data_IF_639704812780
#
_entry.id   IF_639704812780
#
_cell.length_a   1.000
_cell.length_b   1.000
_cell.length_c   1.000
_cell.angle_alpha   90.00
_cell.angle_beta   90.00
_cell.angle_gamma   90.00
#
_symmetry.space_group_name_H-M   'P 1'
#
loop_
_entity.id
_entity.type
_entity.pdbx_description
1 polymer ?
#
# COMPACT_ATOMS: atom_id res chain seq x y z
N UNK A 1 27.54 18.74 -1.39
CA UNK A 1 26.39 17.64 -1.09
C UNK A 1 25.23 18.50 -0.70
N UNK A 2 24.33 17.62 -1.47
CA UNK A 2 22.42 18.07 -1.47
C UNK A 2 22.76 19.26 0.10
N UNK A 3 23.04 18.11 1.01
CA UNK A 3 22.46 18.36 2.63
C UNK A 3 22.43 19.93 2.93
N UNK A 4 23.91 20.57 3.07
CA UNK A 4 24.08 21.88 3.06
C UNK A 4 23.58 22.61 2.18
N UNK A 5 23.11 22.39 1.07
CA UNK A 5 22.82 23.11 0.00
C UNK A 5 20.71 22.97 0.63
N UNK A 6 19.98 22.50 1.11
CA UNK A 6 19.04 22.58 1.82
C UNK A 6 19.25 22.18 3.08
N UNK A 7 20.02 22.52 4.08
CA UNK A 7 19.62 22.60 5.39
C UNK A 7 19.59 21.36 6.11
N UNK A 8 19.84 20.59 5.62
CA UNK A 8 19.62 18.90 6.12
C UNK A 8 20.80 18.43 7.01
N UNK A 9 20.68 17.80 7.95
CA UNK A 9 21.00 17.42 9.16
C UNK A 9 21.58 15.59 8.55
N UNK A 10 20.64 14.64 7.73
CA UNK A 10 21.24 13.67 7.26
C UNK A 10 20.37 13.52 5.79
N UNK A 11 20.70 12.32 5.57
CA UNK A 11 20.03 12.18 3.93
C UNK A 11 18.17 11.62 4.21
N UNK A 12 17.02 12.43 4.14
CA UNK A 12 16.02 11.86 4.77
C UNK A 12 15.49 10.77 3.67
N UNK A 13 15.70 10.31 2.57
CA UNK A 13 15.32 9.65 1.50
C UNK A 13 16.05 8.49 1.36
N UNK A 14 17.50 8.00 2.38
CA UNK A 14 17.91 7.07 2.35
C UNK A 14 17.09 5.52 2.56
N UNK A 15 17.31 4.33 1.56
CA UNK A 15 16.90 3.36 1.59
C UNK A 15 17.21 2.20 3.22
N UNK A 16 18.08 2.80 3.76
CA UNK A 16 18.82 2.41 4.71
C UNK A 16 17.13 2.56 5.95
N UNK A 17 16.99 0.73 6.58
CA UNK A 17 15.87 0.61 7.04
C UNK A 17 16.10 1.09 8.38
N UNK A 18 16.66 2.71 8.87
CA UNK A 18 16.25 3.28 10.21
C UNK A 18 14.71 3.36 10.65
N UNK A 19 14.55 2.82 11.85
CA UNK A 19 13.21 3.02 12.66
C UNK A 19 12.74 4.30 12.79
N UNK A 20 13.66 5.21 12.91
CA UNK A 20 13.14 6.59 13.11
C UNK A 20 12.79 7.58 11.85
N UNK A 21 12.83 7.04 10.57
CA UNK A 21 11.99 7.11 9.21
C UNK A 21 10.89 6.52 9.24
N UNK A 22 10.42 5.59 9.99
CA UNK A 22 9.12 4.64 10.32
C UNK A 22 7.95 5.85 9.87
N UNK A 23 7.15 6.00 9.43
CA UNK A 23 6.05 6.70 8.85
C UNK A 23 4.55 5.61 9.22
N UNK A 24 3.98 6.02 10.13
CA UNK A 24 2.89 5.42 11.00
C UNK A 24 2.04 5.67 10.33
N UNK A 25 1.53 5.52 8.91
CA UNK A 25 0.05 5.84 8.17
C UNK A 25 -1.26 4.60 9.17
N UNK A 26 -2.20 5.19 8.98
CA UNK A 26 -3.59 4.67 9.77
C UNK A 26 -3.20 2.70 9.28
N UNK A 27 -2.60 2.11 8.43
CA UNK A 27 -2.48 0.87 8.23
C UNK A 27 -1.15 0.55 8.46
N UNK A 28 -0.12 1.13 8.80
CA UNK A 28 1.18 0.64 9.33
C UNK A 28 1.14 0.61 10.95
N UNK A 29 0.26 1.66 11.37
CA UNK A 29 -0.42 1.77 13.07
C UNK A 29 -1.37 0.75 13.17
N UNK A 30 -2.13 0.13 12.26
CA UNK A 30 -3.14 -1.43 12.54
C UNK A 30 -1.70 -2.21 12.58
N UNK A 31 -0.95 -2.14 11.47
CA UNK A 31 -0.08 -3.47 11.49
C UNK A 31 0.84 -3.75 13.00
N UNK A 32 1.00 -2.48 13.36
CA UNK A 32 2.08 -2.34 14.36
C UNK A 32 1.05 -2.89 15.63
N UNK A 33 -0.35 -2.49 15.93
CA UNK A 33 -0.60 -2.83 16.88
C UNK A 33 -1.34 -4.72 16.66
N UNK A 34 -1.48 -4.99 15.26
CA UNK A 34 -1.48 -6.87 15.30
C UNK A 34 -0.44 -7.38 15.83
N UNK A 35 1.07 -6.87 15.34
CA UNK A 35 2.20 -7.52 16.24
C UNK A 35 2.29 -7.32 17.45
N UNK A 36 2.12 -6.09 17.87
CA UNK A 36 2.17 -5.90 19.37
C UNK A 36 1.10 -7.02 20.34
N UNK A 37 -0.12 -7.22 19.74
CA UNK A 37 -1.09 -7.90 20.35
C UNK A 37 -0.30 -9.79 20.18
N UNK A 38 0.54 -9.77 19.10
CA UNK A 38 1.14 -11.21 18.86
C UNK A 38 2.07 -11.46 20.19
N UNK A 39 2.84 -10.36 20.64
CA UNK A 39 4.10 -10.32 21.88
C UNK A 39 3.66 -10.07 22.73
N UNK A 40 2.09 -9.72 23.12
CA UNK A 40 1.60 -10.02 24.58
C UNK A 40 0.32 -10.89 24.54
N UNK A 41 -0.10 -11.85 23.33
CA UNK A 41 -1.21 -12.88 23.41
C UNK A 41 -0.75 -14.53 23.27
N UNK A 42 -0.91 -14.47 24.03
CA UNK A 42 -0.77 -16.32 23.67
C UNK A 42 -1.44 -16.65 22.72
N UNK A 43 -0.95 -17.80 21.41
CA UNK A 43 -1.46 -18.33 20.73
C UNK A 43 -2.43 -17.47 19.34
N UNK A 44 -1.47 -16.89 19.21
CA UNK A 44 -1.62 -15.84 18.43
C UNK A 44 -0.97 -16.38 16.70
N UNK A 45 -1.64 -16.81 15.91
CA UNK A 45 -1.03 -16.01 14.45
C UNK A 45 -1.50 -14.56 13.25
N UNK A 46 -0.79 -13.57 13.02
CA UNK A 46 -0.61 -12.66 12.66
C UNK A 46 -0.45 -12.83 11.05
N UNK A 47 -0.74 -12.55 10.29
CA UNK A 47 -0.36 -12.12 8.59
C UNK A 47 -0.33 -10.64 8.49
N UNK A 48 1.07 -9.78 7.93
CA UNK A 48 1.05 -8.65 7.25
C UNK A 48 1.62 -9.10 6.07
N UNK A 49 0.68 -8.82 4.71
CA UNK A 49 0.96 -8.61 3.22
C UNK A 49 0.74 -7.47 3.00
N UNK A 50 1.99 -7.55 1.71
CA UNK A 50 1.59 -5.73 1.19
C UNK A 50 2.95 -5.87 -0.56
N UNK A 51 2.74 -4.82 -1.19
CA UNK A 51 3.46 -5.26 -2.42
C UNK A 51 4.94 -4.94 -1.52
N UNK A 52 5.84 -4.70 -2.46
CA UNK A 52 7.49 -4.61 -2.36
C UNK A 52 7.62 -3.13 -2.12
N UNK A 53 8.76 -2.22 -1.12
CA UNK A 53 8.36 -1.11 -0.78
C UNK A 53 7.67 -1.25 -0.05
N UNK A 54 6.59 -1.40 0.54
CA UNK A 54 5.39 -0.73 1.64
C UNK A 54 5.76 -0.87 2.87
N UNK A 55 7.51 -0.52 3.35
CA UNK A 55 7.90 -0.30 4.97
C UNK A 55 7.62 -1.76 5.76
N UNK A 56 7.46 -2.72 4.86
CA UNK A 56 7.11 -3.92 6.07
C UNK A 56 8.30 -4.41 6.96
N UNK A 57 9.68 -4.69 6.38
CA UNK A 57 10.88 -4.72 7.18
C UNK A 57 11.00 -3.15 7.72
N UNK A 58 10.66 -2.25 7.67
CA UNK A 58 10.87 -1.23 8.64
C UNK A 58 10.14 -1.28 9.63
N UNK A 59 8.85 -1.41 9.44
CA UNK A 59 7.82 -1.81 10.27
C UNK A 59 8.30 -2.76 11.56
N UNK A 60 8.80 -4.02 11.33
CA UNK A 60 9.35 -5.26 12.14
C UNK A 60 10.63 -4.55 12.77
N UNK A 61 11.31 -3.82 11.98
CA UNK A 61 12.80 -3.84 12.75
C UNK A 61 12.20 -2.65 13.68
N UNK A 62 11.20 -1.27 13.60
CA UNK A 62 10.34 -0.72 15.38
C UNK A 62 10.12 -1.60 16.22
N UNK A 63 9.52 -2.76 15.56
CA UNK A 63 8.66 -3.86 16.58
C UNK A 63 10.26 -4.32 17.35
N UNK A 64 11.31 -5.25 16.85
CA UNK A 64 12.28 -4.79 17.32
C UNK A 64 13.14 -4.06 18.25
N UNK A 65 13.22 -2.71 18.18
CA UNK A 65 13.65 -1.49 18.28
C UNK A 65 13.23 -1.68 19.93
N UNK A 66 11.26 -2.03 19.97
CA UNK A 66 10.83 -2.18 21.39
C UNK A 66 10.92 -3.02 21.89
N UNK A 67 11.20 -4.40 21.95
CA UNK A 67 10.42 -5.90 22.27
C UNK A 67 10.72 -5.57 24.10
N UNK A 68 10.05 -5.98 24.73
CA UNK A 68 9.91 -6.05 25.86
C UNK A 68 11.51 -7.83 26.08
N UNK A 69 12.05 -7.58 27.14
CA UNK A 69 12.68 -8.47 27.98
C UNK A 69 11.84 -9.47 28.29
N UNK A 70 10.84 -9.62 28.40
CA UNK A 70 9.87 -10.48 28.71
C UNK A 70 9.41 -11.77 26.89
N UNK A 71 9.99 -11.67 26.03
CA UNK A 71 9.49 -12.07 25.08
C UNK A 71 11.19 -12.66 24.44
N UNK A 72 11.18 -13.71 23.65
CA UNK A 72 12.06 -14.53 23.16
C UNK A 72 11.78 -14.34 21.62
N UNK A 73 12.27 -13.84 20.56
CA UNK A 73 12.22 -13.72 19.37
C UNK A 73 13.13 -14.87 18.66
N UNK A 74 12.26 -15.23 17.64
CA UNK A 74 13.41 -16.15 16.26
C UNK A 74 13.07 -15.03 14.87
N UNK A 75 14.18 -14.83 14.26
CA UNK A 75 13.78 -14.20 12.85
C UNK A 75 14.09 -14.92 11.76
N UNK A 76 13.08 -15.50 10.80
CA UNK A 76 13.33 -16.11 9.66
C UNK A 76 13.19 -15.06 8.42
N UNK A 77 14.42 -14.53 7.66
CA UNK A 77 14.57 -14.27 6.67
C UNK A 77 14.68 -14.46 5.30
N UNK A 78 15.37 -16.02 5.79
CA UNK A 78 15.85 -16.68 4.56
C UNK A 78 14.42 -17.96 4.74
N UNK A 79 13.56 -17.86 3.54
CA UNK A 79 12.54 -18.71 3.80
C UNK A 79 12.56 -19.85 2.51
N UNK A 80 13.57 -20.09 1.92
CA UNK A 80 13.37 -21.36 1.04
C UNK A 80 14.29 -22.27 1.50
N UNK A 81 13.27 -22.70 2.74
CA UNK A 81 13.89 -24.10 3.54
C UNK A 81 12.45 -25.17 3.67
N UNK A 82 13.44 -26.25 3.94
CA UNK A 82 12.70 -27.33 4.20
C UNK A 82 11.89 -27.50 6.13
N UNK A 83 11.12 -28.00 6.18
CA UNK A 83 10.80 -28.43 7.60
C UNK A 83 12.04 -28.32 8.34
N UNK A 84 12.76 -29.28 8.00
CA UNK A 84 14.14 -29.86 9.00
C UNK A 84 15.38 -28.60 9.12
N UNK A 85 14.88 -28.05 7.80
CA UNK A 85 15.92 -26.63 8.00
C UNK A 85 15.23 -25.30 8.69
N UNK A 86 13.87 -25.04 8.45
CA UNK A 86 13.41 -24.35 9.25
C UNK A 86 13.62 -24.89 10.90
N UNK A 87 13.47 -25.75 11.19
CA UNK A 87 13.71 -25.94 12.70
C UNK A 87 15.05 -25.63 13.41
N UNK A 88 16.12 -26.23 12.38
CA UNK A 88 17.69 -25.94 12.32
C UNK A 88 17.57 -24.32 12.77
N UNK A 89 16.88 -23.18 11.47
CA UNK A 89 17.14 -22.05 11.62
C UNK A 89 16.40 -21.43 12.72
N UNK A 90 15.48 -21.89 13.05
CA UNK A 90 14.82 -21.49 15.07
C UNK A 90 15.35 -21.86 15.82
N UNK A 91 16.30 -22.86 15.94
CA UNK A 91 17.47 -23.21 16.60
C UNK A 91 18.29 -22.50 16.74
N UNK A 92 18.56 -21.95 15.93
CA UNK A 92 20.23 -21.16 15.63
C UNK A 92 19.64 -19.55 16.22
N UNK A 93 18.17 -19.40 15.91
CA UNK A 93 18.01 -18.07 16.28
C UNK A 93 17.64 -17.62 17.74
N UNK A 94 17.64 -18.63 18.12
CA UNK A 94 16.99 -18.84 19.74
C UNK A 94 18.54 -18.96 20.75
N UNK A 95 19.53 -18.88 19.31
CA UNK A 95 21.18 -19.02 20.13
C UNK A 95 21.21 -20.54 20.16
N UNK A 96 20.89 -21.71 20.33
CA UNK A 96 21.06 -23.22 20.57
C UNK A 96 21.95 -23.90 19.24
N UNK A 97 22.97 -24.18 19.00
CA UNK A 97 23.75 -24.71 18.06
C UNK A 97 23.06 -26.01 17.91
N UNK A 98 22.99 -26.18 16.08
CA UNK A 98 22.91 -27.30 15.88
C UNK A 98 23.78 -27.75 14.65
N UNK A 99 23.94 -29.14 14.72
CA UNK A 99 24.82 -29.30 13.69
C UNK A 99 24.18 -30.90 13.21
N UNK A 100 23.78 -30.91 11.94
CA UNK A 100 23.26 -32.50 10.78
C UNK A 100 22.66 -33.33 12.09
N UNK A 101 21.10 -32.86 13.06
CA UNK A 101 20.56 -33.40 13.64
C UNK A 101 19.03 -33.78 13.13
N UNK A 102 18.57 -34.83 13.21
CA UNK A 102 17.20 -34.96 12.54
C UNK A 102 16.30 -34.27 13.15
N UNK A 103 14.72 -34.40 12.58
CA UNK A 103 13.99 -33.21 12.90
C UNK A 103 13.24 -34.17 14.33
N UNK A 104 13.40 -35.21 15.02
CA UNK A 104 13.21 -35.50 16.55
C UNK A 104 13.98 -34.69 17.43
N UNK A 105 15.20 -34.57 17.13
CA UNK A 105 16.11 -34.03 17.97
C UNK A 105 16.10 -32.75 17.54
N UNK A 106 15.31 -31.83 16.79
CA UNK A 106 15.55 -30.69 16.91
C UNK A 106 13.90 -30.01 17.48
N UNK A 107 12.89 -30.84 17.36
CA UNK A 107 11.42 -30.80 18.02
C UNK A 107 11.86 -31.00 19.44
N UNK A 108 12.49 -31.63 20.11
CA UNK A 108 12.59 -31.85 21.80
C UNK A 108 13.56 -30.77 22.03
N UNK A 109 14.28 -30.83 21.55
CA UNK A 109 15.50 -28.90 21.85
C UNK A 109 14.04 -28.27 21.81
N UNK A 110 13.63 -27.77 20.65
CA UNK A 110 12.82 -26.78 20.91
C UNK A 110 11.44 -26.56 21.88
N UNK A 111 11.04 -28.05 21.99
CA UNK A 111 10.53 -27.76 23.45
C UNK A 111 10.81 -27.77 25.07
N UNK A 112 12.24 -28.52 24.81
CA UNK A 112 13.26 -27.86 25.76
C UNK A 112 12.95 -26.27 26.66
N UNK A 113 13.74 -25.95 25.23
CA UNK A 113 13.94 -24.51 25.06
C UNK A 113 11.90 -23.80 25.53
N UNK A 114 11.23 -24.11 25.19
CA UNK A 114 9.70 -23.33 25.04
C UNK A 114 9.25 -23.74 26.79
N UNK A 115 9.68 -24.92 27.21
CA UNK A 115 9.43 -24.83 28.97
C UNK A 115 9.87 -24.11 29.31
N UNK A 116 11.48 -24.10 29.27
CA UNK A 116 12.20 -23.15 30.24
C UNK A 116 11.50 -21.75 30.16
N UNK A 117 11.40 -21.23 28.90
CA UNK A 117 10.88 -19.70 28.58
C UNK A 117 9.68 -19.69 29.11
N UNK A 118 8.52 -20.75 29.10
CA UNK A 118 7.31 -20.85 30.32
C UNK A 118 7.65 -20.65 31.43
N UNK A 119 8.47 -21.02 31.68
CA UNK A 119 8.50 -21.31 33.37
C UNK A 119 9.29 -19.99 33.87
N UNK A 120 10.41 -19.35 32.79
CA UNK A 120 10.51 -17.66 33.37
C UNK A 120 9.71 -17.03 32.74
N UNK A 121 8.17 -17.58 32.46
CA UNK A 121 7.31 -16.51 32.92
C UNK A 121 7.27 -15.30 30.85
N UNK A 122 7.91 -15.98 30.20
CA UNK A 122 8.65 -15.34 28.63
C UNK A 122 7.39 -16.04 27.47
N UNK A 123 7.15 -15.24 26.78
CA UNK A 123 6.58 -15.57 25.22
C UNK A 123 7.62 -15.61 24.46
N UNK A 124 7.30 -16.59 23.71
CA UNK A 124 8.03 -17.10 22.32
C UNK A 124 7.13 -16.52 21.06
N UNK A 125 8.26 -15.56 19.98
CA UNK A 125 7.64 -15.44 18.75
C UNK A 125 8.51 -15.83 17.90
N UNK A 126 8.22 -16.22 17.05
CA UNK A 126 8.58 -16.72 15.54
C UNK A 126 8.20 -15.66 14.80
N UNK A 127 9.13 -15.06 13.97
CA UNK A 127 8.92 -14.28 13.28
C UNK A 127 9.45 -14.45 11.63
N UNK A 128 8.30 -14.26 10.74
CA UNK A 128 9.17 -15.19 9.75
C UNK A 128 8.73 -13.69 8.57
N UNK A 129 9.91 -13.27 7.89
CA UNK A 129 9.70 -12.33 6.76
C UNK A 129 10.16 -12.75 5.66
N UNK A 130 9.64 -12.08 4.30
CA UNK A 130 9.33 -12.81 2.92
C UNK A 130 8.65 -14.60 2.86
N UNK A 131 7.54 -14.37 3.83
CA UNK A 131 6.92 -15.76 3.96
C UNK A 131 6.01 -16.31 2.83
N UNK A 132 6.16 -15.67 1.79
CA UNK A 132 5.44 -16.41 0.69
C UNK A 132 6.39 -17.42 0.59
N UNK A 133 7.56 -17.12 0.43
CA UNK A 133 8.40 -18.40 -0.22
C UNK A 133 8.62 -19.38 0.61
N UNK A 134 7.78 -19.39 1.93
CA UNK A 134 7.51 -20.81 2.87
C UNK A 134 7.07 -21.98 1.90
N UNK A 135 7.44 -23.10 2.23
CA UNK A 135 6.27 -24.52 1.45
C UNK A 135 5.28 -24.77 2.31
N UNK A 136 4.35 -24.93 1.82
CA UNK A 136 2.80 -25.26 2.41
C UNK A 136 3.15 -26.08 3.92
N UNK A 137 4.71 -27.15 3.61
CA UNK A 137 4.88 -28.41 4.47
C UNK A 137 5.49 -27.29 5.68
N UNK A 138 6.47 -26.37 5.52
CA UNK A 138 7.21 -25.73 6.51
C UNK A 138 6.20 -24.53 6.98
N UNK A 139 5.03 -24.01 6.52
CA UNK A 139 4.22 -23.57 7.27
C UNK A 139 2.94 -24.22 8.34
N UNK A 140 2.57 -25.35 7.79
CA UNK A 140 2.44 -26.30 8.84
C UNK A 140 3.39 -26.55 10.13
N UNK A 141 4.62 -26.97 9.73
CA UNK A 141 5.44 -27.45 10.66
C UNK A 141 4.92 -26.12 11.70
N UNK A 142 5.51 -24.72 11.47
CA UNK A 142 4.88 -24.00 12.05
C UNK A 142 3.62 -23.40 13.20
N UNK A 143 2.52 -23.91 11.86
CA UNK A 143 1.30 -24.71 13.06
C UNK A 143 1.25 -25.10 14.02
N UNK A 144 2.03 -26.84 13.65
CA UNK A 144 2.22 -27.54 14.61
C UNK A 144 3.23 -27.47 15.86
N UNK A 145 4.17 -26.41 15.81
CA UNK A 145 4.91 -26.27 16.75
C UNK A 145 4.48 -25.27 17.74
N UNK A 146 3.46 -24.26 17.19
CA UNK A 146 2.39 -23.29 18.50
C UNK A 146 1.57 -24.60 19.14
N UNK A 147 1.53 -25.44 18.90
CA UNK A 147 0.43 -25.72 19.48
C UNK A 147 0.91 -27.66 19.81
N UNK A 148 2.58 -27.46 20.04
CA UNK A 148 3.03 -28.82 20.00
C UNK A 148 2.89 -29.93 21.30
N UNK A 149 2.35 -29.10 22.75
CA UNK A 149 2.15 -29.71 24.03
C UNK A 149 0.85 -28.81 24.62
N UNK A 150 -0.03 -29.43 25.37
CA UNK A 150 -1.49 -29.01 26.54
C UNK A 150 -0.54 -28.34 27.09
N UNK A 151 0.65 -28.74 27.58
CA UNK A 151 1.39 -27.45 28.50
C UNK A 151 2.38 -26.30 28.19
N UNK A 152 2.30 -26.74 26.68
CA UNK A 152 3.04 -25.54 26.26
C UNK A 152 2.22 -24.64 25.26
N UNK A 153 1.00 -24.51 25.28
CA UNK A 153 -0.88 -24.28 24.52
C UNK A 153 -0.27 -22.81 24.52
N UNK A 154 -0.47 -22.08 24.09
CA UNK A 154 -0.17 -20.67 23.79
C UNK A 154 0.99 -20.15 24.17
N UNK A 155 2.14 -20.51 24.26
CA UNK A 155 3.56 -19.80 24.59
C UNK A 155 3.83 -19.30 23.58
N UNK A 156 4.00 -19.85 22.33
CA UNK A 156 4.59 -19.52 21.09
C UNK A 156 3.16 -18.57 20.24
N UNK A 157 3.16 -17.59 20.01
CA UNK A 157 3.04 -16.50 18.66
C UNK A 157 4.12 -16.20 17.23
N UNK A 158 3.15 -16.87 16.36
CA UNK A 158 3.26 -16.39 14.64
C UNK A 158 3.32 -15.23 14.38
N UNK A 159 4.32 -14.77 13.58
CA UNK A 159 3.87 -13.44 12.61
C UNK A 159 4.46 -13.66 11.47
N UNK A 160 3.33 -13.58 10.52
CA UNK A 160 3.49 -13.96 9.02
C UNK A 160 3.97 -12.57 8.58
N UNK A 161 5.30 -12.55 7.49
CA UNK A 161 5.00 -10.92 6.74
C UNK A 161 5.51 -11.10 5.64
N UNK A 162 4.70 -10.62 4.23
CA UNK A 162 5.57 -11.17 3.08
C UNK A 162 4.55 -10.23 2.20
N UNK A 163 4.85 -10.50 0.65
CA UNK A 163 4.16 -10.28 -0.42
C UNK A 163 2.52 -10.16 -0.23
N UNK A 164 2.09 -10.46 -1.02
CA UNK A 164 0.16 -10.01 -1.33
C UNK A 164 0.34 -12.36 -1.90
N UNK A 165 1.19 -12.55 -1.98
CA UNK A 165 0.86 -14.08 -2.89
C UNK A 165 1.31 -14.87 -1.27
N UNK A 166 1.68 -14.14 -0.25
CA UNK A 166 1.36 -14.75 1.33
C UNK A 166 -0.37 -14.87 1.63
N UNK A 167 -0.98 -14.28 1.13
CA UNK A 167 -2.60 -14.27 1.14
C UNK A 167 -3.09 -15.53 0.30
N UNK A 168 -2.49 -15.02 -0.74
CA UNK A 168 -3.14 -16.17 -1.85
C UNK A 168 -3.06 -17.80 -1.15
N UNK A 169 -1.53 -17.93 -0.71
CA UNK A 169 -1.05 -18.80 0.00
C UNK A 169 -1.75 -19.62 0.91
N UNK A 170 -2.09 -18.71 2.04
CA UNK A 170 -3.19 -18.86 3.11
C UNK A 170 -4.39 -19.20 2.83
N UNK A 171 -4.89 -18.81 1.89
CA UNK A 171 -6.73 -19.42 1.46
C UNK A 171 -6.14 -20.23 0.75
N UNK A 172 -5.19 -20.53 0.17
CA UNK A 172 -5.25 -22.19 -0.33
C UNK A 172 -5.69 -23.36 0.21
N UNK A 173 -6.55 -24.29 -0.14
CA UNK A 173 -7.24 -25.19 0.75
C UNK A 173 -5.96 -26.22 1.42
N UNK A 174 -4.84 -26.67 1.19
CA UNK A 174 -3.56 -27.19 1.81
C UNK A 174 -3.59 -26.39 3.39
N UNK A 175 -3.78 -25.33 3.38
CA UNK A 175 -3.57 -24.83 4.75
C UNK A 175 -5.16 -24.03 5.33
N UNK A 176 -6.00 -24.30 5.22
CA UNK A 176 -7.01 -24.39 5.56
C UNK A 176 -7.16 -24.26 7.76
N UNK A 177 -6.62 -25.34 7.52
CA UNK A 177 -5.72 -25.10 9.39
C UNK A 177 -5.33 -23.87 9.61
N UNK A 178 -4.08 -23.46 9.34
CA UNK A 178 -3.52 -22.84 9.64
C UNK A 178 -4.62 -21.43 9.72
N UNK A 179 -5.06 -21.21 7.93
CA UNK A 179 -5.62 -19.98 7.75
C UNK A 179 -6.89 -19.48 9.23
N UNK A 180 -7.17 -20.91 9.75
CA UNK A 180 -8.34 -20.56 10.47
C UNK A 180 -7.12 -20.23 11.88
N UNK A 181 -6.47 -20.02 12.14
CA UNK A 181 -5.68 -19.73 13.55
C UNK A 181 -5.32 -18.24 12.84
N UNK A 182 -4.81 -18.09 11.95
CA UNK A 182 -4.69 -16.64 11.54
C UNK A 182 -5.50 -15.63 11.96
N UNK A 183 -5.66 -15.16 13.08
CA UNK A 183 -6.76 -13.72 13.31
C UNK A 183 -6.63 -12.87 13.36
N UNK A 184 -5.81 -12.39 13.12
CA UNK A 184 -5.51 -10.99 12.27
C UNK A 184 -4.62 -11.33 10.97
N UNK A 185 -5.17 -10.40 10.11
CA UNK A 185 -4.29 -10.00 8.44
C UNK A 185 -4.73 -8.58 8.70
N UNK A 186 -3.38 -7.73 8.25
CA UNK A 186 -3.42 -6.59 7.73
C UNK A 186 -2.93 -6.66 6.04
N UNK A 187 -3.30 -6.40 5.18
CA UNK A 187 -2.87 -6.05 3.98
C UNK A 187 -2.36 -4.28 3.93
N UNK A 188 -0.90 -3.99 3.57
CA UNK A 188 -0.51 -2.47 3.36
C UNK A 188 -0.86 -2.22 1.56
N UNK A 189 -1.25 -1.33 1.69
CA UNK A 189 -1.90 -0.67 0.37
C UNK A 189 -0.34 0.30 0.22
N UNK A 190 -0.48 0.66 -1.39
CA UNK A 190 0.00 1.99 -0.82
C UNK A 190 -0.35 3.22 0.17
N UNK A 191 0.45 4.14 -0.12
CA UNK A 191 0.20 5.61 0.39
C UNK A 191 -1.05 6.13 -0.59
N UNK A 192 -1.97 7.14 0.06
CA UNK A 192 -2.71 7.94 -0.63
C UNK A 192 -1.64 9.16 -1.35
N UNK A 193 -2.34 9.94 -1.46
CA UNK A 193 -1.65 11.22 -1.83
C UNK A 193 -1.05 11.91 -0.98
N UNK A 194 -2.12 12.15 0.08
CA UNK A 194 -2.16 12.93 1.20
C UNK A 194 -1.02 12.26 2.08
N UNK A 195 -1.07 10.74 2.51
CA UNK A 195 -0.24 10.17 3.22
C UNK A 195 1.08 10.00 2.55
N UNK A 196 1.26 10.74 0.82
CA UNK A 196 2.99 10.46 0.80
C UNK A 196 2.77 11.96 0.82
N UNK A 197 2.20 12.61 0.73
CA UNK A 197 2.45 14.51 1.65
C UNK A 197 3.31 14.34 2.88
N UNK A 198 2.55 13.35 3.56
CA UNK A 198 2.61 13.77 5.06
C UNK A 198 4.30 12.98 5.42
N UNK A 199 4.27 11.35 4.53
CA UNK A 199 5.49 10.77 4.85
C UNK A 199 6.70 11.58 4.07
N UNK A 200 6.36 12.54 3.19
CA UNK A 200 8.20 13.06 2.49
C UNK A 200 8.32 13.67 3.80
N UNK A 201 7.33 14.54 4.22
CA UNK A 201 7.12 15.81 5.38
C UNK A 201 7.73 15.36 6.68
N UNK A 202 7.45 14.06 7.34
CA UNK A 202 8.16 13.53 8.59
C UNK A 202 9.14 13.38 8.20
N UNK A 203 10.07 12.51 6.83
CA UNK A 203 10.77 11.81 6.68
C UNK A 203 12.41 13.65 6.50
N UNK A 204 11.34 14.51 5.76
CA UNK A 204 12.30 15.90 5.84
C UNK A 204 12.44 16.68 7.28
N UNK A 205 11.58 16.58 8.38
CA UNK A 205 11.47 17.08 9.16
C UNK A 205 11.98 16.18 10.33
N UNK A 206 12.37 14.93 10.22
CA UNK A 206 13.80 13.68 10.72
C UNK A 206 14.82 14.32 10.41
N UNK A 207 15.38 15.03 8.85
CA UNK A 207 16.48 15.36 8.74
C UNK A 207 16.77 17.05 8.76
N UNK A 208 15.89 17.76 9.54
CA UNK A 208 15.57 19.07 10.06
C UNK A 208 15.20 20.03 9.02
N UNK A 209 14.40 19.88 8.35
CA UNK A 209 13.41 20.25 7.58
C UNK A 209 12.12 20.38 7.39
N UNK A 210 11.33 20.88 5.98
CA UNK A 210 10.36 20.13 5.71
C UNK A 210 9.76 20.71 4.29
N UNK A 211 8.84 19.79 3.93
CA UNK A 211 8.36 19.44 2.39
C UNK A 211 8.12 20.95 2.10
N UNK A 212 7.56 22.11 2.68
CA UNK A 212 7.02 23.13 2.15
C UNK A 212 7.90 23.82 1.60
N UNK A 213 9.04 24.23 2.74
CA UNK A 213 10.51 25.00 2.51
C UNK A 213 11.53 24.21 1.29
N UNK A 214 11.06 22.68 0.40
CA UNK A 214 11.74 22.33 -0.06
C UNK A 214 11.22 22.19 -1.45
N UNK A 215 10.04 21.38 -1.44
CA UNK A 215 8.87 21.04 -2.47
C UNK A 215 8.45 22.05 -2.66
N UNK A 216 7.61 22.71 -3.92
CA UNK A 216 6.62 23.53 -4.32
C UNK A 216 5.80 21.99 -4.21
N UNK A 217 3.99 22.78 -3.53
CA UNK A 217 3.22 21.60 -3.69
C UNK A 217 2.81 20.59 -4.95
N UNK A 218 3.16 21.50 -5.73
CA UNK A 218 2.87 20.67 -7.26
C UNK A 218 3.84 19.59 -7.71
N UNK A 219 5.02 19.68 -6.77
CA UNK A 219 6.04 18.91 -7.19
C UNK A 219 5.54 17.71 -6.16
N UNK A 220 5.00 18.09 -5.18
CA UNK A 220 4.92 16.40 -4.06
C UNK A 220 3.99 15.87 -4.51
N UNK A 221 3.20 16.36 -5.54
CA UNK A 221 1.81 15.73 -6.60
C UNK A 221 2.55 15.05 -7.53
N UNK A 222 3.93 15.19 -8.65
CA UNK A 222 4.28 14.75 -9.25
C UNK A 222 5.16 13.50 -8.78
N UNK A 223 5.68 13.82 -7.43
CA UNK A 223 6.07 12.60 -7.05
C UNK A 223 5.41 10.84 -6.67
N UNK A 224 3.80 11.58 -5.66
CA UNK A 224 2.78 10.74 -5.79
C UNK A 224 2.85 10.41 -7.40
N UNK A 225 2.96 11.16 -8.38
CA UNK A 225 2.36 10.50 -10.03
C UNK A 225 3.33 9.35 -10.50
N UNK A 226 4.73 9.71 -10.24
CA UNK A 226 5.49 8.25 -10.59
C UNK A 226 5.90 7.49 -9.32
N UNK A 227 5.36 7.57 -8.44
CA UNK A 227 5.49 6.40 -6.96
C UNK A 227 4.35 6.03 -7.09
N UNK A 228 3.04 6.21 -7.20
CA UNK A 228 1.73 5.47 -6.84
C UNK A 228 1.32 5.46 -5.40
N UNK A 229 2.35 6.48 -4.21
CA UNK A 229 2.49 5.89 -3.13
C UNK A 229 3.13 5.00 -2.65
N UNK A 230 4.44 4.42 -3.57
CA UNK A 230 5.12 3.57 -2.68
C UNK A 230 5.92 3.62 -1.98
N UNK A 231 6.45 4.05 -0.32
CA UNK A 231 7.20 4.60 -0.15
C UNK A 231 8.51 4.32 -0.19
N UNK A 232 8.92 3.07 -0.78
CA UNK A 232 10.56 2.67 -1.36
C UNK A 232 10.46 3.72 -3.18
N UNK A 233 9.71 3.97 -3.83
CA UNK A 233 9.99 4.53 -4.62
C UNK A 233 9.92 6.11 -4.74
N UNK A 234 9.02 6.66 -3.81
CA UNK A 234 9.13 7.82 -3.09
C UNK A 234 10.39 8.29 -2.73
N UNK A 235 11.28 7.36 -1.61
CA UNK A 235 12.47 7.54 -1.17
C UNK A 235 13.46 7.86 -2.82
N UNK A 236 13.60 6.68 -3.85
CA UNK A 236 14.97 6.66 -5.17
C UNK A 236 14.03 7.91 -5.31
N UNK A 237 13.39 8.50 -6.12
CA UNK A 237 12.64 9.42 -6.51
C UNK A 237 13.18 11.08 -6.14
N UNK A 238 12.48 11.10 -4.97
CA UNK A 238 13.45 11.79 -3.85
C UNK A 238 14.33 12.45 -3.80
N UNK A 239 15.45 11.72 -3.20
CA UNK A 239 16.57 11.70 -3.52
C UNK A 239 17.73 11.64 -5.08
N UNK A 240 17.07 10.96 -5.30
CA UNK A 240 17.74 11.61 -7.41
C UNK A 240 16.94 13.41 -7.34
N UNK A 241 15.68 13.60 -7.32
CA UNK A 241 15.51 15.19 -7.44
C UNK A 241 16.32 16.12 -6.61
N UNK A 242 16.52 15.68 -5.12
CA UNK A 242 17.38 16.74 -4.41
C UNK A 242 18.60 16.44 -5.07
N UNK A 243 19.33 15.46 -5.60
CA UNK A 243 20.31 15.43 -5.88
C UNK A 243 21.16 16.34 -7.36
N UNK A 244 19.69 16.46 -8.18
CA UNK A 244 19.59 17.32 -9.40
C UNK A 244 19.30 18.50 -9.22
N UNK A 245 18.26 18.84 -8.63
CA UNK A 245 17.97 20.15 -7.89
C UNK A 245 19.36 21.27 -7.44
N UNK A 246 20.26 20.15 -6.70
CA UNK A 246 21.50 20.83 -5.97
C UNK A 246 22.41 20.70 -6.86
N UNK A 247 22.56 19.75 -8.37
CA UNK A 247 23.37 20.76 -9.37
C UNK A 247 23.27 21.64 -9.91
N UNK A 248 21.70 22.06 -10.08
CA UNK A 248 21.44 23.28 -10.97
C UNK A 248 21.26 24.30 -9.93
N UNK A 249 21.50 24.50 -8.95
CA UNK A 249 21.55 25.58 -7.61
C UNK A 249 20.30 25.97 -7.31
N UNK A 250 19.37 25.08 -7.44
CA UNK A 250 17.67 25.23 -7.05
C UNK A 250 17.28 25.30 -5.69
N UNK A 251 17.00 25.93 -5.23
CA UNK A 251 16.43 26.47 -3.71
C UNK A 251 15.49 25.63 -3.57
N UNK A 252 14.48 25.31 -4.57
CA UNK A 252 13.32 24.73 -4.16
C UNK A 252 12.87 23.93 -5.23
N UNK A 253 12.51 22.80 -5.17
CA UNK A 253 11.99 21.66 -6.16
C UNK A 253 10.65 22.17 -6.90
N UNK A 254 10.67 22.51 -7.74
CA UNK A 254 9.11 22.56 -8.60
C UNK A 254 8.94 21.06 -9.59
N UNK A 255 7.62 21.29 -10.29
CA UNK A 255 7.24 19.97 -10.20
C UNK A 255 7.96 19.54 -11.95
N UNK A 256 8.60 20.39 -12.46
CA UNK A 256 9.29 20.51 -13.80
C UNK A 256 10.28 19.71 -13.90
N UNK A 257 10.76 19.77 -12.37
CA UNK A 257 12.30 19.04 -11.88
C UNK A 257 12.11 17.86 -11.57
N UNK A 258 11.03 17.55 -11.21
CA UNK A 258 10.32 15.98 -10.81
C UNK A 258 10.41 15.46 -11.80
N UNK A 259 9.70 15.99 -13.33
CA UNK A 259 9.47 15.66 -14.33
C UNK A 259 10.87 15.24 -15.04
N UNK A 260 11.96 16.23 -15.29
CA UNK A 260 12.72 15.78 -15.67
C UNK A 260 13.84 14.40 -14.90
N UNK A 261 13.59 14.90 -13.92
CA UNK A 261 14.52 13.62 -13.29
C UNK A 261 14.15 11.83 -13.21
N UNK A 262 12.70 12.35 -13.22
CA UNK A 262 11.62 11.20 -13.41
C UNK A 262 12.07 10.82 -15.34
N UNK A 263 11.88 11.22 -15.76
CA UNK A 263 12.04 11.05 -17.70
C UNK A 263 13.48 10.55 -17.69
N UNK A 264 14.93 11.35 -16.40
CA UNK A 264 15.92 10.81 -16.89
C UNK A 264 16.16 9.06 -16.47
N UNK A 265 15.35 8.52 -15.24
CA UNK A 265 15.32 7.66 -14.64
C UNK A 265 14.84 6.48 -15.82
N UNK A 266 13.93 6.95 -16.65
CA UNK A 266 13.26 6.21 -17.54
C UNK A 266 12.32 5.64 -16.98
N UNK A 267 11.18 6.57 -16.04
CA UNK A 267 10.29 6.36 -15.09
C UNK A 267 8.94 6.62 -15.79
N UNK A 268 7.67 5.97 -15.77
CA UNK A 268 6.67 6.39 -16.40
C UNK A 268 6.00 6.48 -15.15
N UNK A 269 4.72 7.56 -15.28
CA UNK A 269 4.01 7.78 -14.42
C UNK A 269 3.19 6.56 -14.26
N UNK A 270 2.92 6.56 -12.94
CA UNK A 270 2.22 5.27 -11.96
C UNK A 270 0.87 5.67 -12.24
N UNK A 271 0.02 5.66 -13.40
CA UNK A 271 -1.21 5.96 -12.75
C UNK A 271 -1.71 4.52 -11.72
N UNK A 272 -2.00 4.74 -10.58
CA UNK A 272 -3.08 3.74 -9.49
C UNK A 272 -3.98 3.31 -10.36
N UNK A 273 -3.54 2.05 -11.36
CA UNK A 273 -4.68 1.68 -11.72
C UNK A 273 -6.11 1.72 -10.80
N UNK A 274 -7.06 2.93 -11.31
CA UNK A 274 -8.32 3.20 -11.40
C UNK A 274 -9.20 1.68 -11.49
N UNK A 275 -10.05 1.21 -10.52
CA UNK A 275 -10.62 -0.05 -10.54
C UNK A 275 -10.94 -0.45 -12.17
N UNK A 276 -9.98 -1.47 -12.69
CA UNK A 276 -10.59 -1.98 -14.18
C UNK A 276 -12.30 -2.13 -14.12
N UNK A 277 -12.59 -1.86 -14.76
CA UNK A 277 -14.28 -1.96 -14.96
C UNK A 277 -14.70 -3.50 -15.01
N UNK A 278 -15.37 -3.76 -13.88
CA UNK A 278 -15.84 -5.15 -14.29
C UNK A 278 -16.56 -5.23 -15.28
N UNK A 279 -15.83 -6.35 -16.09
CA UNK A 279 -16.95 -7.26 -17.52
C UNK A 279 -17.63 -7.58 -17.08
N UNK A 280 -18.92 -6.67 -17.03
CA UNK A 280 -20.27 -6.95 -16.23
C UNK A 280 -20.50 -6.25 -15.08
N UNK A 281 -20.28 -5.01 -14.82
CA UNK A 281 -21.04 -4.48 -13.88
C UNK A 281 -22.21 -4.47 -14.01
N UNK A 282 -22.93 -5.32 -13.84
CA UNK A 282 -24.32 -5.20 -13.45
C UNK A 282 -24.53 -4.74 -11.98
N UNK A 283 -25.75 -3.75 -12.19
CA UNK A 283 -25.96 -3.01 -10.57
C UNK A 283 -25.89 -4.18 -9.60
N UNK A 284 -24.30 -4.01 -8.58
CA UNK A 284 -24.09 -5.08 -7.74
C UNK A 284 -23.13 -4.39 -7.07
N UNK A 285 -22.64 -4.28 -5.27
CA UNK A 285 -21.96 -3.70 -4.40
C UNK A 285 -20.97 -4.15 -4.79
N UNK A 286 -19.60 -3.44 -4.64
CA UNK A 286 -18.18 -3.10 -4.78
C UNK A 286 -18.25 -4.15 -3.18
N UNK A 287 -17.26 -5.08 -2.93
CA UNK A 287 -17.42 -5.79 -1.67
C UNK A 287 -16.73 -5.24 -0.79
N UNK A 288 -15.91 -4.12 -1.00
CA UNK A 288 -14.83 -3.21 0.08
C UNK A 288 -15.27 -1.82 0.79
N UNK A 289 -15.84 -1.75 1.96
CA UNK A 289 -16.23 -0.58 2.54
C UNK A 289 -18.03 0.20 1.45
N UNK A 290 -18.82 0.08 2.64
CA UNK A 290 -20.36 0.43 2.87
C UNK A 290 -20.61 1.27 1.17
N UNK A 291 -21.64 0.33 0.67
CA UNK A 291 -22.93 0.36 -0.18
C UNK A 291 -22.71 2.03 -1.03
N UNK A 292 -21.56 2.14 -1.70
CA UNK A 292 -21.37 3.07 -3.09
C UNK A 292 -22.27 3.02 -4.35
N UNK A 293 -23.57 3.50 -4.41
CA UNK A 293 -23.70 3.60 -5.72
C UNK A 293 -23.24 4.27 -6.73
N UNK A 294 -22.44 3.14 -7.65
CA UNK A 294 -21.78 3.81 -8.89
C UNK A 294 -22.90 4.47 -9.84
N UNK A 295 -23.33 5.56 -10.63
CA UNK A 295 -23.93 5.81 -11.63
C UNK A 295 -23.19 6.00 -12.83
N UNK A 296 -21.67 5.08 -13.48
CA UNK A 296 -21.14 5.15 -14.47
C UNK A 296 -19.49 5.43 -14.21
N UNK A 297 -18.99 5.42 -15.51
CA UNK A 297 -17.53 5.67 -15.19
C UNK A 297 -16.84 6.47 -16.30
N UNK A 298 -15.86 7.28 -15.60
CA UNK A 298 -15.27 8.31 -16.73
C UNK A 298 -13.89 7.17 -16.95
N UNK A 299 -13.73 7.03 -18.43
CA UNK A 299 -12.35 6.42 -19.11
C UNK A 299 -11.38 7.75 -19.88
N UNK A 300 -10.34 7.23 -20.26
CA UNK A 300 -9.03 8.13 -20.55
C UNK A 300 -8.28 6.87 -21.54
N UNK A 301 -8.04 7.12 -22.40
CA UNK A 301 -7.36 6.52 -23.22
C UNK A 301 -6.06 7.12 -23.73
N UNK A 302 -4.61 7.01 -23.23
CA UNK A 302 -3.25 7.23 -23.11
C UNK A 302 -2.51 6.61 -24.35
N UNK A 303 -1.50 7.27 -24.39
CA UNK A 303 -0.28 6.82 -25.67
C UNK A 303 -0.16 5.10 -25.23
N UNK A 304 -0.48 4.50 -26.33
CA UNK A 304 0.26 2.81 -25.59
C UNK A 304 -1.18 2.35 -25.44
N UNK A 305 -2.47 2.48 -25.98
CA UNK A 305 -3.42 1.61 -25.12
C UNK A 305 -3.76 1.30 -23.93
N UNK A 306 -2.72 1.75 -23.53
CA UNK A 306 -3.84 1.88 -21.21
C UNK A 306 -4.75 2.82 -21.35
N UNK A 307 -6.38 2.43 -20.57
CA UNK A 307 -6.90 2.78 -20.74
C UNK A 307 -6.87 3.41 -18.66
N UNK A 308 -7.51 4.33 -18.70
CA UNK A 308 -7.49 4.78 -17.40
C UNK A 308 -9.04 4.93 -16.97
N UNK A 309 -9.98 4.50 -15.60
CA UNK A 309 -11.00 3.92 -15.53
C UNK A 309 -11.28 5.37 -14.08
N UNK A 310 -12.01 5.83 -13.79
CA UNK A 310 -12.88 6.39 -12.92
C UNK A 310 -14.55 6.21 -12.64
N UNK A 311 -14.80 5.58 -11.10
CA UNK A 311 -16.03 5.12 -10.93
C UNK A 311 -16.68 6.93 -10.46
N UNK A 312 -17.51 6.91 -10.88
CA UNK A 312 -18.93 7.88 -10.62
C UNK A 312 -20.06 7.66 -9.33
N UNK A 313 -19.30 8.21 -8.35
CA UNK A 313 -20.28 7.92 -7.26
C UNK A 313 -20.33 9.52 -6.43
N UNK A 314 -21.64 9.38 -5.54
CA UNK A 314 -21.45 10.14 -4.27
C UNK A 314 -21.69 12.11 -5.03
N UNK A 315 -22.97 11.82 -5.75
CA UNK A 315 -23.36 12.93 -6.68
C UNK A 315 -23.45 14.45 -6.05
N UNK A 316 -23.33 15.48 -6.42
CA UNK A 316 -22.41 15.74 -7.49
C UNK A 316 -20.89 15.69 -7.27
N UNK A 317 -20.54 14.67 -8.72
CA UNK A 317 -19.30 14.49 -8.77
C UNK A 317 -18.39 15.42 -9.21
N UNK A 318 -17.50 16.18 -8.18
CA UNK A 318 -16.88 17.47 -8.73
C UNK A 318 -15.78 16.87 -9.44
N UNK A 319 -15.22 17.89 -10.71
CA UNK A 319 -14.08 17.58 -11.25
C UNK A 319 -13.17 18.92 -11.45
N UNK A 320 -11.37 18.91 -11.25
CA UNK A 320 -11.15 20.45 -11.27
C UNK A 320 -9.77 20.41 -10.96
N UNK A 321 -9.17 20.79 -10.81
CA UNK A 321 -7.38 21.33 -10.84
C UNK A 321 -7.29 21.04 -9.27
N UNK A 322 -8.08 21.54 -8.14
CA UNK A 322 -7.55 21.33 -7.20
C UNK A 322 -7.97 19.72 -5.77
N UNK A 323 -7.27 19.96 -5.03
CA UNK A 323 -7.86 18.72 -4.33
C UNK A 323 -9.01 17.96 -3.63
N UNK A 324 -10.17 19.45 -3.68
CA UNK A 324 -11.39 19.24 -3.17
C UNK A 324 -12.03 19.03 -4.15
N UNK A 325 -11.83 18.35 -5.37
CA UNK A 325 -12.86 18.04 -6.70
C UNK A 325 -12.45 16.27 -6.05
N UNK A 326 -13.55 15.47 -6.41
CA UNK A 326 -13.62 13.93 -6.37
C UNK A 326 -12.78 13.35 -7.62
N UNK A 327 -12.86 14.09 -8.92
CA UNK A 327 -11.83 14.00 -10.04
C UNK A 327 -10.75 15.10 -9.98
N UNK A 328 -9.48 14.93 -9.83
CA UNK A 328 -8.48 15.96 -9.44
C UNK A 328 -7.69 15.70 -11.04
N UNK A 329 -8.01 16.54 -11.90
CA UNK A 329 -6.94 16.69 -12.94
C UNK A 329 -6.28 18.21 -12.65
N UNK A 330 -5.25 17.64 -12.75
CA UNK A 330 -3.72 18.64 -12.65
C UNK A 330 -2.68 19.01 -13.87
N UNK A 331 -4.12 19.90 -14.20
CA UNK A 331 -3.52 20.49 -15.61
C UNK A 331 -3.65 21.88 -15.50
N UNK A 332 -2.22 22.75 -15.96
CA UNK A 332 -2.73 24.32 -16.24
C UNK A 332 -4.38 24.59 -16.84
N UNK A 333 -4.51 24.26 -17.62
CA UNK A 333 -5.68 24.27 -18.51
C UNK A 333 -7.03 23.94 -18.16
N UNK A 334 -7.22 23.63 -16.38
CA UNK A 334 -8.17 23.08 -15.69
C UNK A 334 -8.19 24.25 -14.44
N UNK A 335 -10.00 24.50 -14.27
CA UNK A 335 -10.37 25.22 -13.64
C UNK A 335 -10.15 24.77 -11.98
N UNK A 336 -9.77 25.20 -10.75
CA UNK A 336 -9.74 25.04 -9.45
C UNK A 336 -11.27 24.05 -9.38
N UNK A 337 -11.99 24.78 -9.34
CA UNK A 337 -13.79 23.74 -9.81
C UNK A 337 -14.16 24.02 -11.02
N UNK A 338 -14.02 22.89 -11.70
CA UNK A 338 -14.23 23.32 -13.78
C UNK A 338 -15.84 22.60 -13.91
N UNK A 339 -15.88 21.44 -13.85
CA UNK A 339 -17.51 21.15 -13.86
C UNK A 339 -17.96 20.20 -12.60
N UNK A 340 -18.95 19.59 -12.82
CA UNK A 340 -19.58 18.24 -11.88
C UNK A 340 -20.48 17.92 -12.43
N UNK A 341 -20.61 15.96 -12.09
CA UNK A 341 -21.47 15.72 -12.82
C UNK A 341 -22.83 15.39 -11.55
N UNK A 342 -23.85 15.79 -11.90
CA UNK A 342 -24.77 16.28 -11.32
C UNK A 342 -26.12 15.01 -11.69
N UNK A 343 -27.28 14.70 -10.63
CA UNK A 343 -28.83 13.85 -10.88
C UNK A 343 -29.45 15.36 -11.32
N UNK A 344 -30.14 15.22 -12.54
CA UNK A 344 -31.04 16.45 -12.58
C UNK A 344 -32.21 15.62 -13.36
N UNK A 345 -33.26 15.31 -12.12
CA UNK A 345 -34.26 13.75 -12.58
C UNK A 345 -34.18 13.28 -12.61
N UNK A 346 -34.11 12.05 -13.81
CA UNK A 346 -33.62 10.46 -13.72
C UNK A 346 -32.71 10.97 -14.57
N UNK A 347 -31.57 11.90 -15.30
CA UNK A 347 -30.83 11.87 -15.90
C UNK A 347 -29.45 12.50 -15.04
N UNK A 348 -27.88 11.20 -15.31
CA UNK A 348 -26.99 12.11 -15.02
C UNK A 348 -26.92 13.47 -15.94
N UNK A 349 -26.49 14.58 -15.62
CA UNK A 349 -25.91 15.30 -16.53
C UNK A 349 -24.63 15.98 -15.80
N UNK A 350 -23.93 16.46 -17.16
CA UNK A 350 -22.12 16.99 -16.79
C UNK A 350 -22.61 18.77 -17.18
N UNK A 351 -22.37 19.17 -15.84
CA UNK A 351 -22.15 20.96 -15.56
C UNK A 351 -20.95 21.39 -15.20
N UNK A 352 -20.53 22.50 -16.40
CA UNK A 352 -19.64 23.16 -15.93
C UNK A 352 -20.03 24.11 -14.93
N UNK A 353 -18.85 24.94 -14.22
CA UNK A 353 -18.81 25.13 -12.73
C UNK A 353 -18.09 26.69 -13.05
N UNK A 354 -18.41 26.98 -14.33
CA UNK A 354 -18.02 28.84 -14.76
C UNK A 354 -16.28 28.45 -14.71
N UNK A 355 -15.33 27.44 -15.64
CA UNK A 355 -14.41 27.40 -15.82
C UNK A 355 -13.76 28.30 -16.94
N UNK A 356 -12.44 28.77 -16.82
CA UNK A 356 -12.22 29.19 -17.68
C UNK A 356 -12.09 29.28 -19.08
N UNK A 357 -11.69 27.57 -19.52
CA UNK A 357 -11.48 27.59 -20.87
C UNK A 357 -13.18 26.45 -21.44
N UNK A 358 -13.78 26.18 -20.44
CA UNK A 358 -15.19 25.78 -20.82
C UNK A 358 -15.01 24.16 -20.67
N UNK A 359 -16.25 23.57 -20.02
CA UNK A 359 -16.16 22.22 -20.34
C UNK A 359 -17.34 21.79 -21.61
N UNK A 360 -16.74 20.60 -22.41
CA UNK A 360 -16.98 20.47 -23.84
C UNK A 360 -18.03 18.74 -23.83
N UNK A 361 -19.01 18.69 -24.24
CA UNK A 361 -19.19 17.09 -24.89
C UNK A 361 -19.75 17.41 -25.88
N UNK A 362 -18.92 15.85 -26.55
CA UNK A 362 -18.55 15.50 -28.07
C UNK A 362 -18.40 17.10 -29.63
N UNK A 363 -17.59 17.58 -28.42
CA UNK A 363 -16.68 18.61 -29.37
C UNK A 363 -17.84 19.86 -28.89
N UNK A 364 -18.86 20.05 -28.05
CA UNK A 364 -19.87 21.10 -27.82
C UNK A 364 -19.18 22.21 -27.04
N UNK A 365 -19.35 23.32 -26.61
CA UNK A 365 -18.96 23.66 -25.38
C UNK A 365 -20.70 23.36 -25.00
N UNK A 366 -20.57 23.27 -23.32
CA UNK A 366 -22.03 22.94 -22.57
C UNK A 366 -21.61 24.00 -21.33
N UNK A 367 -23.17 24.63 -21.12
CA UNK A 367 -23.42 25.06 -19.73
C UNK A 367 -23.76 24.01 -19.06
N UNK A 368 -24.68 22.66 -19.47
CA UNK A 368 -25.17 21.70 -18.38
C UNK A 368 -26.03 20.58 -19.97
N UNK A 369 -25.38 19.35 -20.03
CA UNK A 369 -25.90 18.69 -20.48
C UNK A 369 -26.35 17.16 -20.00
N UNK A 370 -27.06 16.19 -20.66
CA UNK A 370 -27.49 14.93 -19.96
C UNK A 370 -26.11 14.05 -20.66
N UNK A 371 -25.36 13.23 -20.19
CA UNK A 371 -24.67 12.34 -20.57
C UNK A 371 -24.85 10.79 -20.88
N UNK A 372 -24.70 10.60 -21.70
CA UNK A 372 -25.09 9.22 -22.66
C UNK A 372 -23.78 8.44 -22.44
N UNK A 373 -23.69 6.67 -22.81
CA UNK A 373 -23.09 6.09 -22.61
C UNK A 373 -22.07 6.36 -24.32
N UNK A 374 -20.61 6.23 -24.10
CA UNK A 374 -19.27 6.64 -25.13
C UNK A 374 -19.27 8.48 -25.18
N UNK A 375 -20.19 8.90 -24.49
CA UNK A 375 -20.38 10.61 -24.50
C UNK A 375 -18.62 10.42 -24.14
N UNK A 376 -18.16 12.07 -25.12
CA UNK A 376 -16.66 12.42 -25.04
C UNK A 376 -17.02 13.61 -24.63
N UNK A 377 -16.38 13.73 -22.79
CA UNK A 377 -16.26 14.93 -22.13
C UNK A 377 -14.68 15.18 -22.29
N UNK A 378 -14.64 16.85 -22.91
CA UNK A 378 -13.35 17.58 -22.42
C UNK A 378 -13.42 18.32 -21.72
N UNK A 379 -12.08 19.06 -20.77
CA UNK A 379 -11.83 19.87 -19.93
C UNK A 379 -10.54 20.56 -20.36
N UNK A 380 -10.70 21.67 -20.68
CA UNK A 380 -10.07 21.88 -21.59
C UNK A 380 -9.06 21.41 -22.16
N UNK A 381 -7.78 20.67 -21.94
CA UNK A 381 -7.19 19.75 -23.22
C UNK A 381 -7.11 18.52 -22.64
N UNK A 382 -7.75 18.01 -21.77
CA UNK A 382 -8.13 16.95 -20.97
C UNK A 382 -8.98 16.45 -22.24
N UNK A 383 -9.59 15.16 -22.03
CA UNK A 383 -10.93 14.76 -22.80
C UNK A 383 -11.09 12.88 -22.03
N UNK A 384 -12.45 12.58 -21.77
CA UNK A 384 -12.61 11.54 -21.40
C UNK A 384 -13.74 11.04 -21.81
N UNK A 385 -14.35 9.68 -21.45
CA UNK A 385 -15.17 9.01 -22.55
C UNK A 385 -16.31 8.42 -21.06
N UNK A 386 -17.31 8.58 -20.94
CA UNK A 386 -18.26 8.45 -20.30
C UNK A 386 -18.87 7.40 -20.67
N UNK A 387 -19.18 6.13 -20.05
CA UNK A 387 -19.57 4.69 -19.63
C UNK A 387 -20.85 5.16 -18.70
N UNK A 388 -21.96 4.52 -19.18
CA UNK A 388 -22.99 3.86 -18.33
C UNK A 388 -22.96 2.78 -18.05
N UNK A 389 -23.72 2.73 -16.53
CA UNK A 389 -23.93 1.19 -15.95
C UNK A 389 -24.09 0.30 -17.17
N UNK A 390 -23.87 -0.75 -17.65
CA UNK A 390 -24.80 -2.04 -18.46
C UNK A 390 -26.04 -2.33 -18.32
N UNK A 391 -26.95 -1.51 -18.47
CA UNK A 391 -28.38 -2.00 -17.96
C UNK A 391 -28.45 -3.91 -18.51
N UNK A 392 -28.49 -4.75 -17.84
CA UNK A 392 -29.10 -6.07 -17.80
C UNK A 392 -30.47 -6.16 -19.10
N UNK A 393 -30.18 -6.94 -19.97
CA UNK A 393 -31.20 -6.97 -21.00
C UNK A 393 -33.05 -7.16 -20.14
N UNK A 394 -33.76 -6.83 -20.00
CA UNK A 394 -35.50 -6.52 -19.41
C UNK A 394 -35.33 -8.31 -19.93
N UNK A 395 -35.76 -9.05 -18.80
CA UNK A 395 -35.86 -10.28 -19.23
C UNK A 395 -37.68 -9.93 -19.75
N UNK A 396 -37.99 -9.97 -20.95
CA UNK A 396 -39.03 -10.20 -21.46
C UNK A 396 -40.28 -11.24 -21.12
N UNK A 397 -40.97 -11.08 -20.14
CA UNK A 397 -42.00 -11.44 -19.32
C UNK A 397 -42.42 -12.47 -20.80
N UNK A 398 -42.63 -14.35 -21.14
CA UNK A 398 -43.33 -14.91 -21.51
C UNK A 398 -43.51 -15.89 -21.17
#
# INVERSE_FOLDING_TARGET
MYLDHFNLSCRPFEEIPDHRFLYLSPQHSRALANIEYALTTRDSFVAIAGEIGMGKTTLLNQVFADLPNSVSVARVTHTTLTPIELLHTLLNEFGLQTYKKNKVFCLDKLREFFAAEKAAGRQVVILVDEAQNLSVKALEELRLLSSMDLELAGLVSVVLVGQPQLNALLDSPQLEQLRQRVRLRQHLMPLSQDETRAYIDKRLEIAGSSAEAIFSPDAVDRVYVYTAGVPRLINTLCEAVLTSSWTEDETKVEADRVDEVAAELGWRERHLDGPVPPAAATTGVDDTDERRMVYGWLRRTLQEANEYWVPIYNLPFTIGRTSDNRLRLSHAHISRKHAAIEQIGEDLCICDKGSRNGTFLNGEKIQSAPLKDGDRVAFGNVELIFQALISAPATSAS
#
